data_IF_371937398926
#
_entry.id   IF_371937398926
#
_cell.length_a   1.000
_cell.length_b   1.000
_cell.length_c   1.000
_cell.angle_alpha   90.00
_cell.angle_beta   90.00
_cell.angle_gamma   90.00
#
_symmetry.space_group_name_H-M   'P 1'
#
loop_
_entity.id
_entity.type
_entity.pdbx_description
1 polymer ?
#
# COMPACT_ATOMS: atom_id res chain seq x y z
N UNK A 1 -20.65 13.23 40.89
CA UNK A 1 -20.29 11.89 41.85
C UNK A 1 -21.43 10.91 41.81
N UNK A 2 -21.05 9.33 40.42
CA UNK A 2 -21.43 8.27 40.91
C UNK A 2 -20.88 7.26 40.85
N UNK A 3 -19.68 6.58 40.91
CA UNK A 3 -19.06 5.63 40.31
C UNK A 3 -20.01 4.38 40.67
N UNK A 4 -20.14 3.34 39.69
CA UNK A 4 -20.54 2.11 39.68
C UNK A 4 -20.17 1.19 39.35
N UNK A 5 -18.88 0.57 39.78
CA UNK A 5 -18.23 -1.00 39.86
C UNK A 5 -18.84 -2.28 39.66
N UNK A 6 -18.96 -2.76 38.47
CA UNK A 6 -19.34 -4.30 38.17
C UNK A 6 -18.14 -4.99 37.70
N UNK A 7 -17.97 -5.87 38.75
CA UNK A 7 -16.89 -6.95 38.29
C UNK A 7 -17.85 -7.66 37.74
N UNK A 8 -17.27 -7.90 36.61
CA UNK A 8 -18.00 -9.54 35.69
C UNK A 8 -16.70 -10.07 35.05
N UNK A 9 -15.63 -11.12 35.35
CA UNK A 9 -14.87 -11.84 34.59
C UNK A 9 -15.76 -12.59 32.80
N UNK A 10 -15.54 -11.38 31.60
CA UNK A 10 -15.17 -12.88 30.87
C UNK A 10 -13.92 -12.33 29.82
N UNK A 11 -12.63 -12.79 30.51
CA UNK A 11 -12.22 -13.16 29.53
C UNK A 11 -11.96 -13.48 27.99
N UNK A 12 -12.33 -12.88 27.18
CA UNK A 12 -12.91 -13.16 25.64
C UNK A 12 -11.44 -13.65 25.12
N UNK A 13 -11.96 -14.88 25.12
CA UNK A 13 -10.45 -15.71 24.40
C UNK A 13 -10.75 -15.47 22.82
N UNK A 14 -9.99 -14.56 22.26
CA UNK A 14 -10.08 -14.22 20.81
C UNK A 14 -9.11 -15.74 20.22
N UNK A 15 -10.03 -16.59 20.03
CA UNK A 15 -9.15 -17.85 19.17
C UNK A 15 -9.31 -16.99 17.81
N UNK A 16 -7.92 -16.33 17.49
CA UNK A 16 -7.71 -16.03 15.65
C UNK A 16 -6.89 -17.13 15.68
N UNK A 17 -8.02 -17.75 14.68
CA UNK A 17 -7.54 -18.48 13.91
C UNK A 17 -6.34 -18.28 12.62
N UNK A 18 -5.66 -18.07 12.99
CA UNK A 18 -4.39 -17.36 12.42
C UNK A 18 -3.81 -19.01 11.36
N UNK A 19 -4.41 -19.42 10.44
CA UNK A 19 -3.69 -20.08 9.23
C UNK A 19 -4.47 -20.43 8.31
N UNK A 20 -4.07 -18.90 7.46
CA UNK A 20 -3.69 -18.92 5.70
C UNK A 20 -2.55 -18.34 5.99
N UNK A 21 -1.74 -19.01 6.27
CA UNK A 21 -0.56 -19.06 5.84
C UNK A 21 0.07 -19.28 4.08
N UNK A 22 -0.23 -17.94 3.53
CA UNK A 22 -0.33 -18.44 1.89
C UNK A 22 1.09 -18.24 1.81
N UNK A 23 1.70 -19.32 1.24
CA UNK A 23 3.11 -19.21 1.28
C UNK A 23 3.38 -18.40 -0.03
N UNK A 24 4.31 -17.54 0.91
CA UNK A 24 4.35 -15.93 0.61
C UNK A 24 5.79 -16.04 -0.66
N UNK A 25 5.66 -16.27 -1.28
CA UNK A 25 6.92 -17.17 -2.10
C UNK A 25 6.68 -16.48 -3.59
N UNK A 26 7.81 -15.71 -4.15
CA UNK A 26 7.88 -14.16 -4.92
C UNK A 26 6.43 -13.53 -5.36
N UNK A 27 7.07 -12.45 -4.65
CA UNK A 27 5.96 -11.10 -4.53
C UNK A 27 6.80 -10.63 -5.95
N UNK A 28 6.48 -10.50 -6.76
CA UNK A 28 6.68 -10.32 -7.86
C UNK A 28 5.51 -10.12 -8.76
N UNK A 29 4.00 -9.74 -8.47
CA UNK A 29 3.03 -9.11 -8.78
C UNK A 29 3.22 -8.74 -9.89
N UNK A 30 1.83 -9.31 -11.00
CA UNK A 30 1.69 -8.10 -12.30
C UNK A 30 0.72 -7.05 -12.04
N UNK A 31 1.10 -6.03 -12.83
CA UNK A 31 0.43 -5.36 -12.54
C UNK A 31 -1.01 -5.11 -13.90
N UNK A 32 -2.37 -5.19 -13.43
CA UNK A 32 -3.43 -5.63 -14.42
C UNK A 32 -3.48 -4.73 -15.61
N UNK A 33 -3.78 -5.36 -16.60
CA UNK A 33 -3.90 -4.20 -17.92
C UNK A 33 -4.10 -2.69 -17.88
N UNK A 34 -3.37 -1.83 -18.43
CA UNK A 34 -3.43 -0.64 -18.30
C UNK A 34 -3.17 -0.11 -16.62
N UNK A 35 -3.26 -0.87 -15.51
CA UNK A 35 -3.27 -0.19 -14.11
C UNK A 35 -1.83 0.90 -13.81
N UNK A 36 -0.90 -0.17 -14.78
CA UNK A 36 0.20 0.42 -14.63
C UNK A 36 0.78 2.06 -14.51
N UNK A 37 -0.14 2.15 -16.13
CA UNK A 37 0.24 3.60 -17.05
C UNK A 37 -0.88 4.56 -16.38
N UNK A 38 -1.96 4.11 -15.86
CA UNK A 38 -2.82 4.70 -14.86
C UNK A 38 -2.77 5.15 -13.48
N UNK A 39 -1.76 4.53 -12.84
CA UNK A 39 -0.81 4.14 -11.86
C UNK A 39 -0.08 5.74 -11.59
N UNK A 40 0.98 5.41 -13.19
CA UNK A 40 1.63 6.58 -12.99
C UNK A 40 1.21 8.00 -13.62
N UNK A 41 0.47 8.24 -14.10
CA UNK A 41 -0.21 8.95 -14.92
C UNK A 41 -0.81 9.62 -13.73
N UNK A 42 -2.13 8.94 -12.92
CA UNK A 42 -2.45 9.88 -11.55
C UNK A 42 -1.33 10.07 -10.31
N UNK A 43 0.37 9.31 -10.37
CA UNK A 43 1.23 10.30 -9.43
C UNK A 43 1.69 11.63 -10.05
N UNK A 44 1.63 11.36 -11.49
CA UNK A 44 2.38 12.07 -12.30
C UNK A 44 1.33 13.45 -12.32
N UNK A 45 -0.16 13.39 -12.00
CA UNK A 45 -0.67 14.68 -11.72
C UNK A 45 -0.60 15.04 -10.39
N UNK A 46 -0.71 13.75 -9.75
CA UNK A 46 -0.34 14.80 -8.23
C UNK A 46 1.11 15.20 -7.94
N UNK A 47 1.99 14.95 -8.16
CA UNK A 47 3.58 15.25 -8.37
C UNK A 47 3.59 16.53 -9.14
N UNK A 48 2.84 17.35 -9.99
CA UNK A 48 2.52 18.27 -10.93
C UNK A 48 2.14 19.77 -10.17
N UNK A 49 0.75 18.98 -9.38
CA UNK A 49 0.17 19.94 -8.61
C UNK A 49 1.03 20.34 -7.73
N UNK A 50 2.42 19.62 -7.03
CA UNK A 50 3.33 19.71 -6.24
C UNK A 50 4.37 20.48 -6.35
N UNK A 51 4.31 20.98 -7.83
CA UNK A 51 5.79 21.84 -8.39
C UNK A 51 7.00 20.91 -8.94
N UNK A 52 6.94 19.20 -8.75
CA UNK A 52 8.04 18.42 -8.81
C UNK A 52 7.88 18.92 -11.05
N UNK A 53 9.18 18.95 -11.30
CA UNK A 53 9.58 18.80 -12.62
C UNK A 53 9.04 17.37 -13.09
N UNK A 54 8.61 17.47 -14.58
CA UNK A 54 7.77 16.66 -15.33
C UNK A 54 8.73 15.08 -15.63
N UNK A 55 10.34 15.27 -15.31
CA UNK A 55 10.92 14.33 -15.90
C UNK A 55 11.27 13.88 -14.78
N UNK A 56 11.57 14.34 -13.38
CA UNK A 56 11.48 13.99 -12.19
C UNK A 56 10.42 13.55 -11.83
N UNK A 57 9.36 13.67 -11.95
CA UNK A 57 8.22 13.44 -11.98
C UNK A 57 8.00 11.84 -12.16
N UNK A 58 7.99 11.58 -13.63
CA UNK A 58 8.12 10.38 -14.63
C UNK A 58 8.93 9.74 -13.99
N UNK A 59 10.00 9.88 -13.43
CA UNK A 59 11.09 8.80 -13.01
C UNK A 59 10.88 8.19 -11.46
N UNK A 60 10.12 8.81 -10.61
CA UNK A 60 9.58 8.77 -9.47
C UNK A 60 8.47 7.79 -9.28
N UNK A 61 7.69 8.27 -10.15
CA UNK A 61 6.28 7.43 -10.61
C UNK A 61 6.75 6.25 -11.40
N UNK A 62 7.56 6.24 -12.68
CA UNK A 62 7.66 4.70 -12.64
C UNK A 62 8.24 3.88 -11.61
N UNK A 63 9.34 4.69 -10.63
CA UNK A 63 9.93 3.65 -9.85
C UNK A 63 8.94 3.42 -8.49
N UNK A 64 7.95 3.92 -8.26
CA UNK A 64 7.10 3.66 -7.50
C UNK A 64 6.18 2.37 -8.05
N UNK A 65 5.81 2.54 -8.92
CA UNK A 65 4.93 1.60 -9.62
C UNK A 65 6.05 -0.04 -9.64
N UNK A 66 7.20 0.09 -10.12
CA UNK A 66 8.13 -1.29 -10.02
C UNK A 66 8.54 -1.47 -8.59
N UNK A 67 8.48 -0.37 -7.80
CA UNK A 67 8.34 -1.15 -6.05
C UNK A 67 7.30 -2.11 -6.08
N UNK A 68 6.27 -1.51 -6.64
CA UNK A 68 4.88 -1.88 -6.17
C UNK A 68 4.89 -3.47 -6.98
N UNK A 69 5.17 -3.41 -8.20
CA UNK A 69 5.39 -4.57 -8.77
C UNK A 69 6.10 -5.82 -8.22
N UNK A 70 7.80 -5.32 -7.71
CA UNK A 70 8.42 -6.37 -7.41
C UNK A 70 8.20 -6.74 -5.61
N UNK A 71 7.18 -5.95 -5.06
CA UNK A 71 6.89 -5.95 -3.42
C UNK A 71 5.96 -6.70 -3.02
N UNK A 72 4.63 -6.76 -3.84
CA UNK A 72 3.46 -6.85 -3.57
C UNK A 72 2.89 -8.21 -4.89
N UNK A 73 1.83 -8.91 -4.55
CA UNK A 73 1.24 -10.02 -4.99
C UNK A 73 0.30 -9.21 -6.41
N UNK A 74 0.37 -9.63 -7.28
CA UNK A 74 -1.16 -9.11 -8.28
C UNK A 74 -2.66 -9.15 -7.59
N UNK A 75 -2.80 -9.74 -6.45
CA UNK A 75 -4.12 -9.85 -5.79
C UNK A 75 -4.10 -8.51 -4.81
N UNK A 76 -2.76 -7.84 -4.48
CA UNK A 76 -2.49 -7.03 -3.42
C UNK A 76 -2.59 -5.78 -4.56
N UNK A 77 -1.56 -5.81 -5.60
CA UNK A 77 -1.95 -4.62 -6.72
C UNK A 77 -2.75 -4.35 -7.53
N UNK A 78 -3.92 -4.76 -7.61
CA UNK A 78 -5.52 -5.45 -8.01
C UNK A 78 -6.34 -4.00 -7.26
N UNK A 79 -5.94 -4.85 -5.83
CA UNK A 79 -6.62 -3.79 -4.73
C UNK A 79 -5.83 -2.09 -4.56
N UNK A 80 -4.68 -2.48 -4.45
CA UNK A 80 -3.59 -0.81 -4.32
C UNK A 80 -4.14 -0.12 -5.65
N UNK A 81 -4.43 -0.49 -6.97
CA UNK A 81 -4.41 0.16 -8.12
C UNK A 81 -6.24 0.42 -8.86
N UNK A 82 -6.89 -0.26 -7.54
CA UNK A 82 -8.46 -0.64 -7.63
C UNK A 82 -9.22 1.13 -7.33
N UNK A 83 -10.45 1.01 -7.80
CA UNK A 83 -10.81 2.17 -6.94
C UNK A 83 -11.50 2.06 -5.42
N UNK A 84 -11.62 1.22 -5.54
CA UNK A 84 -11.95 0.90 -3.69
C UNK A 84 -10.96 1.23 -2.78
N UNK A 85 -11.54 1.56 -1.51
CA UNK A 85 -9.98 1.91 -0.26
C UNK A 85 -9.86 0.91 -0.26
N UNK A 86 -8.45 0.50 -0.31
CA UNK A 86 -7.32 -0.62 0.45
C UNK A 86 -6.87 -0.54 1.54
N UNK A 87 -6.98 -1.42 1.89
CA UNK A 87 -7.31 -1.55 3.59
C UNK A 87 -5.71 -0.62 4.14
N UNK A 88 -6.11 0.11 5.19
CA UNK A 88 -4.88 0.83 5.62
C UNK A 88 -3.46 0.58 5.50
N UNK A 89 -3.26 -0.54 6.37
CA UNK A 89 -1.84 -1.69 6.75
C UNK A 89 -1.41 -1.77 4.93
N UNK A 90 -2.21 -2.04 4.17
CA UNK A 90 -1.62 -2.75 2.50
C UNK A 90 -1.38 -1.18 2.07
N UNK A 91 -1.94 -0.29 2.41
CA UNK A 91 -1.77 1.09 1.92
C UNK A 91 -0.42 1.60 2.20
N UNK A 92 -0.22 1.32 3.84
CA UNK A 92 1.31 1.99 4.41
C UNK A 92 2.59 1.15 3.89
N UNK A 93 2.46 -0.11 3.93
CA UNK A 93 3.49 -1.01 3.41
C UNK A 93 4.33 -0.75 1.84
N UNK A 94 2.50 0.01 1.47
CA UNK A 94 3.27 0.53 -0.34
C UNK A 94 3.90 1.45 -0.14
N UNK A 95 3.32 2.23 0.68
CA UNK A 95 4.08 4.29 0.37
C UNK A 95 5.70 3.13 1.47
N UNK A 96 5.62 2.40 2.61
CA UNK A 96 6.89 2.47 2.84
C UNK A 96 7.96 1.41 1.88
N UNK A 97 7.71 0.88 1.28
CA UNK A 97 8.59 0.23 -0.03
C UNK A 97 8.32 1.19 -1.26
N UNK A 98 7.87 1.93 -1.62
CA UNK A 98 7.71 2.75 -2.51
C UNK A 98 8.99 4.26 -1.90
N UNK A 99 9.34 4.59 -0.84
CA UNK A 99 9.63 5.24 0.27
C UNK A 99 11.02 4.39 -0.09
N UNK A 100 11.54 3.18 0.77
CA UNK A 100 12.55 2.85 0.81
C UNK A 100 13.11 2.57 -0.43
N UNK A 101 12.55 1.96 -1.75
CA UNK A 101 13.18 1.61 -2.80
C UNK A 101 13.31 2.72 -3.53
N UNK A 102 12.43 3.89 -3.76
CA UNK A 102 12.47 4.85 -4.79
C UNK A 102 13.10 6.79 -4.14
N UNK A 103 12.81 6.13 -2.49
CA UNK A 103 13.44 7.23 -2.28
C UNK A 103 12.32 9.09 -2.39
N UNK A 104 11.56 9.90 -1.74
CA UNK A 104 11.22 11.15 -1.28
C UNK A 104 12.61 11.58 -1.03
N UNK A 105 14.11 11.32 -1.43
CA UNK A 105 14.86 11.91 -0.65
C UNK A 105 14.90 13.59 -1.98
N UNK A 106 13.84 14.06 -1.11
CA UNK A 106 14.37 15.63 -1.09
C UNK A 106 15.46 16.29 -1.19
N UNK A 107 16.60 16.26 -1.80
CA UNK A 107 17.44 17.65 -1.01
C UNK A 107 17.23 18.53 -1.67
#
# INVERSE_FOLDING_TARGET
MKRSDSRGSILVAFAVSSMLVLPLAAQAGSWPAGKKAEYVGQCMQVAAIQGVDAKKADQKCKCGADAIEKGFTTAEIEVLSGKETADPKLMQRAMTVIQTKCGLQGK
#
